data_IF_863642869017
#
_entry.id   IF_863642869017
#
_cell.length_a   1.000
_cell.length_b   1.000
_cell.length_c   1.000
_cell.angle_alpha   90.00
_cell.angle_beta   90.00
_cell.angle_gamma   90.00
#
_symmetry.space_group_name_H-M   'P 1'
#
loop_
_entity.id
_entity.type
_entity.pdbx_description
1 polymer ?
#
# COMPACT_ATOMS: atom_id res chain seq x y z
N UNK A 1 -20.54 -12.75 13.19
CA UNK A 1 -20.25 -11.34 14.35
C UNK A 1 -18.96 -10.75 13.36
N UNK A 2 -18.66 -9.76 13.56
CA UNK A 2 -17.82 -8.79 12.74
C UNK A 2 -16.84 -8.73 13.17
N UNK A 3 -15.21 -8.98 12.45
CA UNK A 3 -14.20 -8.78 12.85
C UNK A 3 -13.91 -7.61 13.49
N UNK A 4 -13.37 -7.19 14.86
CA UNK A 4 -13.11 -5.66 15.17
C UNK A 4 -11.63 -5.70 14.40
N UNK A 5 -11.42 -4.93 13.77
CA UNK A 5 -10.16 -4.58 12.69
C UNK A 5 -9.85 -3.48 13.41
N UNK A 6 -10.01 -3.17 14.86
CA UNK A 6 -9.25 -2.17 15.68
C UNK A 6 -7.40 -2.33 16.01
N UNK A 7 -7.17 -1.76 15.93
CA UNK A 7 -5.78 -1.46 15.96
C UNK A 7 -5.69 -0.78 17.83
N UNK A 8 -4.63 -0.87 18.20
CA UNK A 8 -4.58 -0.56 19.52
C UNK A 8 -3.55 -0.24 19.88
N UNK A 9 -2.99 0.63 20.05
CA UNK A 9 -1.98 1.65 20.42
C UNK A 9 -1.94 1.56 22.11
N UNK A 10 -0.78 2.22 22.48
CA UNK A 10 -0.68 2.33 23.67
C UNK A 10 -1.98 3.03 24.78
N UNK A 11 -1.92 4.37 23.63
CA UNK A 11 -3.20 5.16 24.17
C UNK A 11 -4.34 5.41 23.08
N UNK A 12 -4.38 4.61 22.02
CA UNK A 12 -4.98 4.56 20.81
C UNK A 12 -5.63 3.96 20.39
N UNK A 13 -7.00 3.78 20.05
CA UNK A 13 -7.47 2.82 18.85
C UNK A 13 -8.23 3.76 17.85
N UNK A 14 -7.79 3.01 16.59
CA UNK A 14 -7.92 3.17 15.58
C UNK A 14 -7.78 2.03 14.35
N UNK A 15 -8.45 2.68 13.23
CA UNK A 15 -8.57 1.40 12.22
C UNK A 15 -8.42 2.39 10.59
N UNK A 16 -7.18 2.75 10.13
CA UNK A 16 -7.31 3.82 9.20
C UNK A 16 -6.69 2.76 7.95
N UNK A 17 -7.06 2.73 6.97
CA UNK A 17 -7.03 2.36 5.51
C UNK A 17 -6.87 3.56 4.70
N UNK A 18 -6.57 3.13 3.50
CA UNK A 18 -6.01 4.60 2.47
C UNK A 18 -6.25 3.87 1.24
N UNK A 19 -6.74 4.54 0.36
CA UNK A 19 -6.83 4.16 -1.03
C UNK A 19 -5.56 5.49 -1.91
N UNK A 20 -4.76 4.59 -2.01
CA UNK A 20 -3.56 5.70 -2.75
C UNK A 20 -3.53 5.15 -4.47
N UNK A 21 -3.46 6.45 -4.90
CA UNK A 21 -3.20 6.27 -6.70
C UNK A 21 -2.31 7.30 -6.61
N UNK A 22 -1.35 6.66 -7.89
CA UNK A 22 -0.40 7.69 -8.90
C UNK A 22 -0.42 7.54 -10.30
N UNK A 23 0.67 8.10 -10.81
CA UNK A 23 0.08 8.01 -12.03
C UNK A 23 1.99 8.30 -12.24
N UNK A 24 2.51 7.65 -13.57
CA UNK A 24 3.47 7.43 -13.86
C UNK A 24 3.92 9.09 -14.85
N UNK A 25 5.57 9.75 -14.59
CA UNK A 25 5.76 10.68 -15.07
C UNK A 25 5.18 10.96 -16.76
N UNK A 26 4.61 12.29 -17.05
CA UNK A 26 4.19 12.54 -18.53
C UNK A 26 2.93 11.66 -19.07
N UNK A 27 2.46 10.76 -18.11
CA UNK A 27 1.58 9.58 -18.31
C UNK A 27 2.16 8.66 -19.32
N UNK A 28 3.38 8.54 -19.90
CA UNK A 28 3.57 7.53 -20.98
C UNK A 28 2.81 6.07 -20.26
N UNK A 29 2.58 4.93 -21.25
CA UNK A 29 2.74 3.66 -20.86
C UNK A 29 3.29 2.67 -21.02
N UNK A 30 3.92 2.74 -19.34
CA UNK A 30 5.68 2.15 -19.64
C UNK A 30 5.22 1.35 -18.53
N UNK A 31 4.11 1.04 -17.91
CA UNK A 31 3.38 -0.04 -17.31
C UNK A 31 3.24 -1.20 -18.28
N UNK A 32 4.23 -2.10 -18.20
CA UNK A 32 4.14 -3.49 -19.46
C UNK A 32 4.15 -4.69 -17.76
N UNK A 33 3.59 -5.80 -17.96
CA UNK A 33 3.70 -6.57 -16.98
C UNK A 33 4.77 -6.84 -16.26
N UNK A 34 5.87 -6.93 -16.91
CA UNK A 34 7.43 -7.11 -15.95
C UNK A 34 7.39 -6.03 -15.33
N UNK A 35 7.29 -4.85 -15.73
CA UNK A 35 7.73 -3.82 -14.88
C UNK A 35 6.27 -3.42 -13.44
N UNK A 36 5.01 -3.89 -14.12
CA UNK A 36 4.20 -3.97 -12.68
C UNK A 36 4.42 -5.21 -11.68
N UNK A 37 4.75 -6.22 -12.23
CA UNK A 37 5.60 -7.65 -11.34
C UNK A 37 6.50 -6.90 -10.10
N UNK A 38 7.53 -5.99 -10.95
CA UNK A 38 8.64 -5.81 -10.11
C UNK A 38 8.17 -4.58 -8.76
N UNK A 39 7.38 -3.26 -9.58
CA UNK A 39 6.96 -2.63 -8.94
C UNK A 39 6.08 -2.90 -7.86
N UNK A 40 5.44 -4.31 -8.05
CA UNK A 40 4.42 -4.66 -6.44
C UNK A 40 5.43 -4.92 -5.51
N UNK A 41 6.24 -5.85 -6.32
CA UNK A 41 7.61 -6.29 -5.06
C UNK A 41 8.03 -5.28 -4.22
N UNK A 42 8.43 -4.21 -4.88
CA UNK A 42 9.53 -2.81 -4.12
C UNK A 42 8.04 -2.24 -3.20
N UNK A 43 7.29 -2.38 -3.72
CA UNK A 43 5.72 -1.48 -2.64
C UNK A 43 6.07 -2.40 -1.61
N UNK A 44 5.61 -3.81 -2.23
CA UNK A 44 5.38 -4.92 -0.74
C UNK A 44 6.52 -4.75 0.11
N UNK A 45 7.90 -4.78 -0.39
CA UNK A 45 9.09 -4.50 0.84
C UNK A 45 8.93 -2.74 1.45
N UNK A 46 8.77 -2.11 0.84
CA UNK A 46 8.95 -0.96 1.50
C UNK A 46 7.80 -0.83 2.47
N UNK A 47 6.40 -1.44 2.38
CA UNK A 47 5.20 -1.56 3.26
C UNK A 47 5.95 -2.32 4.63
N UNK A 48 6.47 -3.33 3.73
CA UNK A 48 7.11 -4.63 5.43
C UNK A 48 8.59 -3.10 5.93
N UNK A 49 8.60 -2.98 5.31
CA UNK A 49 9.96 -1.80 6.28
C UNK A 49 9.73 -0.78 6.96
N UNK A 50 8.43 -0.27 6.34
CA UNK A 50 7.87 1.08 7.39
C UNK A 50 6.86 0.68 8.03
N UNK A 51 6.18 -0.29 7.89
CA UNK A 51 4.89 -0.93 8.72
C UNK A 51 5.39 -1.17 10.13
#
# INVERSE_FOLDING_TARGET
MKKNNLVHGRTTVYNMNYHIVWSVKYRRKVITPEVEDYMREVIQQIAQDKG
#
